data_IF_722334152665
#
_entry.id   IF_722334152665
#
_cell.length_a   1.000
_cell.length_b   1.000
_cell.length_c   1.000
_cell.angle_alpha   90.00
_cell.angle_beta   90.00
_cell.angle_gamma   90.00
#
_symmetry.space_group_name_H-M   'P 1'
#
loop_
_entity.id
_entity.type
_entity.pdbx_description
1 polymer ?
#
# COMPACT_ATOMS: atom_id res chain seq x y z
N UNK A 1 14.20 -17.20 4.23
CA UNK A 1 14.40 -17.75 3.71
C UNK A 1 13.63 -19.49 3.19
N UNK A 2 12.36 -18.82 2.10
CA UNK A 2 11.64 -20.02 1.68
C UNK A 2 12.35 -21.11 1.26
N UNK A 3 11.70 -22.17 1.11
CA UNK A 3 12.27 -23.93 0.73
C UNK A 3 12.75 -23.56 -0.35
N UNK A 4 13.72 -24.17 -1.15
CA UNK A 4 14.43 -23.92 -2.35
C UNK A 4 13.13 -24.22 -3.91
N UNK A 5 12.21 -24.25 -3.55
CA UNK A 5 11.53 -25.00 -4.58
C UNK A 5 10.70 -23.46 -5.38
N UNK A 6 10.29 -22.45 -4.49
CA UNK A 6 9.11 -21.45 -4.76
C UNK A 6 9.90 -20.21 -5.00
N UNK A 7 10.41 -19.64 -3.99
CA UNK A 7 11.70 -18.46 -3.43
C UNK A 7 12.00 -18.02 -5.03
N UNK A 8 12.10 -18.26 -6.03
CA UNK A 8 12.38 -17.74 -7.07
C UNK A 8 10.97 -17.02 -7.58
N UNK A 9 10.04 -17.36 -7.66
CA UNK A 9 8.82 -16.54 -7.92
C UNK A 9 8.40 -15.67 -7.34
N UNK A 10 8.62 -15.40 -6.00
CA UNK A 10 8.44 -14.36 -4.89
C UNK A 10 9.85 -13.15 -5.63
N UNK A 11 10.53 -14.05 -5.57
CA UNK A 11 12.14 -12.50 -5.78
C UNK A 11 11.66 -12.18 -7.20
N UNK A 12 11.03 -13.29 -8.17
CA UNK A 12 10.64 -12.34 -9.61
C UNK A 12 9.73 -11.50 -9.65
N UNK A 13 8.42 -12.04 -8.75
CA UNK A 13 7.58 -10.79 -8.23
C UNK A 13 7.84 -9.51 -7.57
N UNK A 14 8.43 -9.77 -6.89
CA UNK A 14 9.22 -8.17 -5.91
C UNK A 14 10.56 -7.78 -7.12
N UNK A 15 11.07 -8.25 -8.04
CA UNK A 15 11.71 -7.57 -8.68
C UNK A 15 10.89 -6.58 -9.57
N UNK A 16 10.37 -7.20 -10.11
CA UNK A 16 9.20 -7.02 -11.05
C UNK A 16 8.28 -5.34 -10.71
N UNK A 17 8.17 -5.31 -8.84
CA UNK A 17 7.73 -4.20 -8.12
C UNK A 17 8.47 -3.75 -8.06
N UNK A 18 9.83 -3.57 -7.69
CA UNK A 18 10.81 -2.96 -7.45
C UNK A 18 11.01 -2.14 -8.81
N UNK A 19 11.70 -3.13 -9.54
CA UNK A 19 11.97 -2.17 -11.15
C UNK A 19 10.18 -1.09 -11.28
N UNK A 20 9.30 -1.47 -11.43
CA UNK A 20 8.38 -0.57 -11.86
C UNK A 20 8.55 0.68 -10.90
N UNK A 21 8.59 0.76 -9.83
CA UNK A 21 8.88 2.06 -8.86
C UNK A 21 10.31 2.87 -9.23
N UNK A 22 11.33 2.06 -9.43
CA UNK A 22 12.69 1.96 -10.12
C UNK A 22 13.03 3.17 -11.25
N UNK A 23 11.55 2.63 -12.58
CA UNK A 23 11.55 2.99 -13.60
C UNK A 23 10.73 4.71 -13.79
N UNK A 24 9.75 4.05 -12.35
CA UNK A 24 8.60 5.57 -12.60
C UNK A 24 9.79 7.06 -11.90
N UNK A 25 10.69 6.55 -10.74
CA UNK A 25 12.04 7.73 -10.36
C UNK A 25 12.76 7.90 -11.63
N UNK A 26 13.50 7.12 -12.31
CA UNK A 26 14.26 7.68 -13.45
C UNK A 26 13.19 8.29 -14.67
N UNK A 27 11.91 7.81 -15.00
CA UNK A 27 11.59 8.60 -15.77
C UNK A 27 10.98 10.22 -15.33
N UNK A 28 11.15 9.91 -13.78
CA UNK A 28 10.63 11.83 -13.50
C UNK A 28 12.05 12.94 -13.68
N UNK A 29 12.94 12.00 -13.64
CA UNK A 29 14.28 11.94 -13.32
C UNK A 29 14.51 12.62 -14.80
N UNK A 30 14.44 11.72 -15.57
CA UNK A 30 14.17 12.40 -17.28
C UNK A 30 13.49 13.08 -17.60
N UNK A 31 12.11 13.40 -17.67
CA UNK A 31 11.52 14.70 -17.81
C UNK A 31 12.07 15.61 -17.06
N UNK A 32 12.41 16.02 -15.83
CA UNK A 32 12.40 17.19 -14.96
C UNK A 32 13.50 17.32 -14.20
N UNK A 33 14.71 16.38 -14.25
CA UNK A 33 16.04 16.07 -13.42
C UNK A 33 15.79 16.67 -11.98
N UNK A 34 16.77 17.56 -11.53
CA UNK A 34 16.60 17.42 -10.43
C UNK A 34 15.52 18.43 -9.41
N UNK A 35 14.97 19.20 -10.54
CA UNK A 35 13.53 19.88 -10.44
C UNK A 35 12.33 19.91 -9.95
N UNK A 36 12.28 18.38 -10.25
CA UNK A 36 11.29 17.49 -9.99
C UNK A 36 11.22 17.55 -8.30
N UNK A 37 12.13 17.74 -7.66
CA UNK A 37 12.18 17.86 -6.12
C UNK A 37 11.50 19.28 -5.43
N UNK A 38 11.94 20.52 -6.47
CA UNK A 38 11.26 21.51 -6.29
C UNK A 38 9.28 21.55 -6.23
N UNK A 39 9.05 20.21 -6.39
CA UNK A 39 8.17 20.11 -6.43
C UNK A 39 6.60 21.12 -7.02
N UNK A 40 7.21 21.84 -7.70
CA UNK A 40 6.35 22.67 -9.16
C UNK A 40 5.69 21.79 -10.06
N UNK A 41 6.63 20.94 -10.57
CA UNK A 41 5.69 19.96 -11.45
C UNK A 41 5.03 19.04 -10.84
N UNK A 42 4.77 18.46 -9.52
CA UNK A 42 3.71 17.34 -8.72
C UNK A 42 2.61 18.74 -8.64
N UNK A 43 2.75 19.98 -8.25
CA UNK A 43 1.43 20.84 -7.72
C UNK A 43 1.13 21.12 -8.94
N UNK A 44 1.70 21.05 -10.69
CA UNK A 44 1.07 21.83 -11.32
C UNK A 44 0.17 20.26 -11.53
N UNK A 45 0.81 19.25 -11.68
CA UNK A 45 -0.01 18.03 -12.48
C UNK A 45 -1.28 18.03 -11.50
N UNK A 46 -0.98 17.99 -10.13
CA UNK A 46 -2.49 17.77 -9.51
C UNK A 46 -3.16 19.23 -9.70
N UNK A 47 -2.86 20.27 -9.90
CA UNK A 47 -3.90 21.21 -10.22
C UNK A 47 -4.24 21.13 -11.70
N UNK A 48 -3.82 20.79 -12.78
CA UNK A 48 -3.81 20.42 -13.78
C UNK A 48 -5.33 19.72 -14.11
N UNK A 49 -5.18 18.06 -13.11
CA UNK A 49 -6.10 17.01 -12.69
C UNK A 49 -7.37 17.55 -12.55
N UNK A 50 -7.24 18.37 -11.01
CA UNK A 50 -8.17 19.00 -11.08
C UNK A 50 -9.43 20.23 -11.55
N UNK A 51 -8.76 20.80 -12.27
CA UNK A 51 -8.94 21.67 -13.37
C UNK A 51 -9.80 20.97 -13.99
N UNK A 52 -9.44 19.79 -14.74
CA UNK A 52 -9.72 18.89 -15.67
C UNK A 52 -10.79 18.69 -15.57
N UNK A 53 -11.27 17.82 -14.20
CA UNK A 53 -12.04 17.60 -13.60
C UNK A 53 -13.11 18.45 -13.22
N UNK A 54 -13.04 19.44 -13.14
CA UNK A 54 -14.18 20.70 -12.93
C UNK A 54 -14.92 20.96 -14.30
N UNK A 55 -14.11 21.36 -15.13
CA UNK A 55 -14.05 21.53 -16.83
C UNK A 55 -15.25 20.26 -16.99
N UNK A 56 -15.03 18.99 -16.19
CA UNK A 56 -15.80 17.96 -16.85
C UNK A 56 -17.04 18.20 -16.24
N UNK A 57 -17.57 19.12 -15.48
CA UNK A 57 -18.37 18.66 -14.40
C UNK A 57 -18.68 18.13 -13.47
N UNK A 58 -17.13 17.31 -13.58
CA UNK A 58 -16.91 16.44 -12.16
C UNK A 58 -16.70 17.41 -10.88
N UNK A 59 -17.09 16.64 -9.66
CA UNK A 59 -16.08 17.31 -9.00
C UNK A 59 -14.45 17.44 -8.40
N UNK A 60 -13.84 18.58 -8.08
CA UNK A 60 -12.32 18.50 -8.11
C UNK A 60 -12.27 17.76 -6.21
N UNK A 61 -10.82 17.08 -6.13
CA UNK A 61 -10.90 16.11 -4.83
C UNK A 61 -10.98 17.72 -3.94
N UNK A 62 -11.56 17.64 -2.72
CA UNK A 62 -11.86 18.62 -1.40
C UNK A 62 -10.65 18.80 -0.87
N UNK A 63 -9.58 17.57 -0.89
CA UNK A 63 -8.29 18.40 -0.44
C UNK A 63 -7.22 19.05 -1.09
N UNK A 64 -7.44 18.57 -2.73
CA UNK A 64 -6.31 19.35 -3.73
C UNK A 64 -6.49 20.40 -3.29
N UNK A 65 -7.29 21.60 -3.45
CA UNK A 65 -7.70 23.18 -3.42
C UNK A 65 -6.54 23.48 -2.64
N UNK A 66 -7.03 23.18 -1.30
CA UNK A 66 -6.51 24.06 0.26
C UNK A 66 -4.96 23.35 0.15
N UNK A 67 -4.50 22.06 0.01
CA UNK A 67 -3.50 21.95 -0.46
C UNK A 67 -2.81 22.61 -0.87
N UNK A 68 -2.85 22.75 -2.02
CA UNK A 68 -2.38 23.39 -3.49
C UNK A 68 -1.52 24.93 -3.16
N UNK A 69 -2.38 25.54 -1.92
CA UNK A 69 -1.94 26.69 -1.35
C UNK A 69 -0.42 26.59 -0.56
N UNK A 70 -0.09 25.82 -0.45
CA UNK A 70 1.32 25.23 0.54
C UNK A 70 2.34 24.75 -0.66
N UNK A 71 2.96 25.39 -1.27
CA UNK A 71 4.66 25.29 -2.39
C UNK A 71 4.93 23.91 -1.40
N UNK A 72 5.67 24.50 -0.25
CA UNK A 72 6.97 23.88 0.53
C UNK A 72 6.45 22.32 0.73
N UNK A 73 4.97 21.90 1.12
CA UNK A 73 4.53 20.19 1.19
C UNK A 73 4.85 19.75 -0.31
N UNK A 74 4.50 20.13 -1.69
CA UNK A 74 4.93 19.71 -2.71
C UNK A 74 6.31 19.49 -3.12
N UNK A 75 7.22 20.45 -2.39
CA UNK A 75 8.52 20.24 -2.87
C UNK A 75 8.88 18.78 -1.71
N UNK A 76 8.31 18.94 -0.80
CA UNK A 76 8.49 17.64 -0.04
C UNK A 76 7.75 16.63 0.05
N UNK A 77 6.84 16.32 -0.78
CA UNK A 77 5.98 15.24 -1.22
C UNK A 77 6.95 15.02 -2.33
N UNK A 78 7.31 15.66 -3.53
CA UNK A 78 8.35 15.53 -4.49
C UNK A 78 9.58 14.54 -4.20
N UNK A 79 10.00 15.10 -3.13
CA UNK A 79 11.20 14.72 -2.82
C UNK A 79 11.23 13.19 -2.23
N UNK A 80 9.73 13.21 -1.58
CA UNK A 80 9.36 11.74 -0.88
C UNK A 80 9.05 10.69 -1.86
N UNK A 81 8.29 10.93 -3.44
CA UNK A 81 8.47 10.38 -4.27
C UNK A 81 9.51 9.90 -5.05
N UNK A 82 10.19 10.92 -4.59
CA UNK A 82 12.19 10.33 -5.17
C UNK A 82 12.71 9.52 -4.42
N UNK A 83 12.21 9.42 -2.50
CA UNK A 83 13.01 8.20 -1.96
C UNK A 83 12.55 7.22 -2.05
N UNK A 84 10.92 7.17 -2.35
CA UNK A 84 9.84 5.68 -2.74
C UNK A 84 10.84 5.52 -3.86
N UNK A 85 10.61 6.01 -4.92
CA UNK A 85 10.84 5.39 -6.11
C UNK A 85 12.52 4.96 -6.53
N UNK A 86 13.41 5.70 -6.15
CA UNK A 86 14.56 5.47 -6.40
C UNK A 86 15.03 4.55 -5.02
N UNK A 87 14.51 4.48 -4.05
CA UNK A 87 14.83 3.48 -3.09
C UNK A 87 14.49 2.52 -2.74
N UNK A 88 12.99 2.21 -3.98
CA UNK A 88 12.58 0.64 -3.97
C UNK A 88 14.10 -0.94 -3.92
N UNK A 89 14.57 -0.61 -4.69
CA UNK A 89 16.38 -1.60 -4.45
C UNK A 89 15.86 -1.84 -2.94
N UNK A 90 16.43 -0.75 -1.92
CA UNK A 90 16.15 -1.15 -0.54
C UNK A 90 15.38 -1.72 0.02
N UNK A 91 14.12 -1.60 -0.17
CA UNK A 91 13.23 -3.23 0.01
C UNK A 91 13.76 -4.55 0.02
N UNK A 92 14.93 -4.91 -0.55
CA UNK A 92 14.89 -6.38 -0.85
C UNK A 92 16.48 -6.65 0.01
N UNK A 93 16.54 -5.93 0.48
CA UNK A 93 17.98 -5.85 1.48
C UNK A 93 17.39 -6.24 2.78
N UNK A 94 16.20 -6.16 3.51
CA UNK A 94 15.73 -5.85 5.10
C UNK A 94 14.95 -6.01 5.14
N UNK A 95 13.87 -6.83 5.83
CA UNK A 95 12.88 -6.96 6.18
C UNK A 95 11.94 -5.51 6.92
N UNK A 96 12.56 -4.81 7.46
CA UNK A 96 12.26 -3.69 8.28
C UNK A 96 12.33 -2.30 7.27
N UNK A 97 12.95 -2.36 6.59
CA UNK A 97 13.24 -1.62 5.02
C UNK A 97 12.45 -1.72 4.04
N UNK A 98 12.12 -3.26 4.25
CA UNK A 98 10.84 -3.42 2.96
C UNK A 98 9.81 -3.22 3.70
N UNK A 99 9.18 -3.50 5.17
CA UNK A 99 7.94 -2.72 5.46
C UNK A 99 7.90 -1.61 5.59
N UNK A 100 8.73 -0.31 6.15
CA UNK A 100 8.82 0.94 5.83
C UNK A 100 8.79 1.97 4.69
N UNK A 101 9.19 0.69 3.40
CA UNK A 101 9.41 1.10 2.00
C UNK A 101 7.62 1.01 1.50
N UNK A 102 7.31 0.09 2.00
CA UNK A 102 5.82 -0.40 1.30
C UNK A 102 4.99 0.35 2.23
N UNK A 103 5.11 0.83 3.61
CA UNK A 103 4.37 1.75 3.65
C UNK A 103 4.47 2.70 3.33
N UNK A 104 5.29 3.59 3.17
CA UNK A 104 5.71 4.87 2.58
C UNK A 104 4.77 5.04 0.92
N UNK A 105 5.51 3.57 0.26
CA UNK A 105 4.95 3.57 -1.14
C UNK A 105 3.25 3.63 -1.09
N UNK A 106 2.89 2.73 -0.10
CA UNK A 106 0.97 2.35 -0.12
C UNK A 106 0.56 3.87 0.14
N UNK A 107 1.56 4.92 1.08
CA UNK A 107 0.66 5.87 1.28
C UNK A 107 0.79 6.76 0.18
N UNK A 108 1.70 6.67 -0.68
CA UNK A 108 2.10 8.06 -1.80
C UNK A 108 0.61 7.24 -2.82
N UNK A 109 0.26 5.88 -2.76
CA UNK A 109 -0.90 5.75 -3.58
C UNK A 109 -2.01 6.20 -3.23
N UNK A 110 -2.27 6.31 -1.64
CA UNK A 110 -3.26 6.88 -0.65
C UNK A 110 -3.36 8.48 -1.24
N UNK A 111 -2.42 9.29 -0.98
CA UNK A 111 -2.01 10.43 -1.44
C UNK A 111 -2.46 10.71 -3.01
N UNK A 112 -2.01 9.94 -4.08
CA UNK A 112 -2.45 10.15 -5.38
C UNK A 112 -4.00 10.17 -5.20
N UNK A 113 -4.86 9.12 -4.81
CA UNK A 113 -6.26 9.11 -5.09
C UNK A 113 -7.05 10.21 -4.06
N UNK A 114 -6.17 10.37 -2.66
CA UNK A 114 -6.84 11.83 -2.23
C UNK A 114 -6.92 12.96 -2.83
N UNK A 115 -5.37 13.85 -3.62
CA UNK A 115 -5.47 14.61 -4.00
C UNK A 115 -6.14 14.35 -5.59
N UNK A 116 -5.85 13.34 -5.97
CA UNK A 116 -6.24 13.43 -8.05
C UNK A 116 -7.31 12.25 -8.21
N UNK A 117 -8.13 11.64 -7.33
CA UNK A 117 -8.97 10.87 -7.54
C UNK A 117 -8.68 10.04 -8.47
N UNK A 118 -7.48 9.23 -8.65
CA UNK A 118 -7.12 8.09 -9.21
C UNK A 118 -7.00 7.38 -8.50
N UNK A 119 -7.75 5.81 -8.99
CA UNK A 119 -7.34 5.12 -8.54
C UNK A 119 -6.36 3.73 -8.71
N UNK A 120 -5.61 3.23 -7.83
CA UNK A 120 -4.65 1.82 -8.61
C UNK A 120 -4.92 1.27 -7.38
N UNK A 121 -5.93 0.19 -7.97
CA UNK A 121 -6.40 -1.11 -7.23
C UNK A 121 -5.07 -1.78 -6.35
N UNK A 122 -4.07 -1.96 -7.20
CA UNK A 122 -3.45 -2.77 -6.84
C UNK A 122 -2.33 -2.62 -5.94
N UNK A 123 -1.65 -1.32 -5.91
CA UNK A 123 -1.41 -0.86 -4.60
C UNK A 123 -1.90 -0.93 -3.72
N UNK A 124 -3.14 -0.16 -3.95
CA UNK A 124 -3.99 0.19 -2.49
C UNK A 124 -4.28 -0.96 -1.97
N UNK A 125 -4.70 -1.69 -2.67
CA UNK A 125 -5.22 -3.28 -1.89
C UNK A 125 -3.90 -3.75 -1.12
N UNK A 126 -2.60 -3.03 -1.43
CA UNK A 126 -1.11 -3.70 -0.38
C UNK A 126 -0.80 -5.02 -1.51
N UNK A 127 -1.72 -5.24 -2.47
CA UNK A 127 -1.40 -6.75 -3.53
C UNK A 127 0.02 -6.29 -4.28
N UNK A 128 0.77 -5.53 -4.62
CA UNK A 128 1.78 -5.30 -5.10
C UNK A 128 2.89 -5.28 -4.34
N UNK A 129 2.56 -5.29 -2.68
CA UNK A 129 3.72 -5.46 -1.78
C UNK A 129 3.75 -6.72 -1.24
N UNK A 130 3.12 -7.65 -1.35
CA UNK A 130 2.57 -8.58 -0.65
C UNK A 130 4.22 -9.64 -0.67
N UNK A 131 4.74 -9.74 -2.15
CA UNK A 131 6.00 -10.37 -2.32
C UNK A 131 7.34 -9.95 -0.51
N UNK A 132 7.03 -8.79 -0.74
CA UNK A 132 7.93 -8.27 0.59
C UNK A 132 7.82 -8.94 1.62
N UNK A 133 6.52 -10.08 2.12
CA UNK A 133 6.39 -10.23 3.64
C UNK A 133 6.01 -11.44 3.46
N UNK A 134 6.51 -12.39 4.55
CA UNK A 134 5.96 -13.72 4.91
C UNK A 134 4.34 -13.44 5.04
N UNK A 135 3.93 -13.37 4.24
CA UNK A 135 2.23 -13.87 4.40
C UNK A 135 1.74 -15.18 5.14
N UNK A 136 2.79 -16.46 5.07
CA UNK A 136 2.52 -17.45 5.82
C UNK A 136 2.12 -17.38 7.33
N UNK A 137 2.72 -16.46 7.98
CA UNK A 137 2.43 -16.47 9.50
C UNK A 137 1.01 -15.59 10.05
N UNK A 138 0.77 -14.69 9.30
CA UNK A 138 -0.47 -14.14 9.60
C UNK A 138 -1.43 -14.79 9.20
N UNK A 139 -1.82 -15.67 7.81
CA UNK A 139 -2.59 -16.67 7.56
C UNK A 139 -2.93 -18.03 8.41
N UNK A 140 -1.80 -18.38 8.77
CA UNK A 140 -1.85 -19.58 9.23
C UNK A 140 -2.62 -19.02 11.24
N UNK A 141 -2.15 -17.91 11.44
CA UNK A 141 -2.74 -17.81 12.77
C UNK A 141 -4.15 -17.01 12.63
N UNK A 142 -4.42 -16.90 11.59
CA UNK A 142 -6.25 -16.47 11.27
C UNK A 142 -7.18 -17.71 11.00
N UNK A 143 -6.26 -18.80 10.31
CA UNK A 143 -6.73 -20.05 9.96
C UNK A 143 -6.58 -20.77 11.83
N UNK A 144 -5.94 -20.55 12.36
CA UNK A 144 -5.67 -21.26 13.87
C UNK A 144 -6.80 -20.75 14.82
N UNK A 145 -7.29 -19.43 14.48
CA UNK A 145 -8.14 -18.83 15.04
C UNK A 145 -9.58 -19.48 14.70
N UNK A 146 -9.76 -19.66 13.27
CA UNK A 146 -11.16 -19.98 12.99
C UNK A 146 -11.49 -21.30 13.65
N UNK A 147 -10.00 -21.79 13.20
CA UNK A 147 -10.71 -23.59 13.72
C UNK A 147 -10.24 -23.72 15.18
N UNK A 148 -10.10 -22.76 16.29
CA UNK A 148 -10.10 -22.50 17.50
C UNK A 148 -11.47 -22.01 17.52
N UNK A 149 -12.33 -21.10 17.03
CA UNK A 149 -13.85 -20.58 17.46
C UNK A 149 -14.76 -21.58 16.66
N UNK A 150 -14.23 -22.47 15.84
CA UNK A 150 -15.39 -23.48 15.45
C UNK A 150 -15.40 -24.86 16.21
N UNK A 151 -14.19 -25.28 16.77
CA UNK A 151 -13.94 -26.17 17.54
C UNK A 151 -15.00 -26.13 18.77
N UNK A 152 -15.06 -24.60 19.79
CA UNK A 152 -15.60 -23.93 20.92
C UNK A 152 -17.13 -24.39 20.11
N UNK A 153 -17.25 -23.87 19.08
CA UNK A 153 -18.77 -24.22 18.70
C UNK A 153 -19.37 -25.35 18.99
N UNK A 154 -19.17 -26.35 18.44
CA UNK A 154 -18.77 -27.71 18.17
C UNK A 154 -19.35 -28.48 19.74
N UNK A 155 -17.97 -27.94 20.67
CA UNK A 155 -18.59 -29.01 21.80
C UNK A 155 -18.94 -28.25 23.05
N UNK A 156 -19.77 -27.23 22.54
CA UNK A 156 -21.00 -26.20 23.13
C UNK A 156 -22.14 -26.75 22.37
N UNK A 157 -22.42 -27.72 21.73
CA UNK A 157 -23.51 -27.86 20.57
C UNK A 157 -23.38 -29.84 21.67
N UNK A 158 -23.20 -30.18 21.89
CA UNK A 158 -22.10 -31.58 22.51
C UNK A 158 -22.85 -31.99 23.86
N UNK A 159 -22.99 -30.59 25.08
CA UNK A 159 -23.26 -30.31 25.95
C UNK A 159 -24.27 -30.95 26.60
N UNK A 160 -25.07 -32.13 26.99
CA UNK A 160 -25.76 -32.27 27.41
C UNK A 160 -26.41 -31.32 28.67
N UNK A 161 -27.74 -30.72 28.34
CA UNK A 161 -28.28 -30.17 29.56
C UNK A 161 -28.27 -30.77 30.68
N UNK A 162 -28.42 -29.73 32.02
CA UNK A 162 -28.02 -30.31 33.26
C UNK A 162 -29.86 -30.74 33.55
N UNK A 163 -29.41 -32.33 33.89
CA UNK A 163 -30.12 -32.54 34.38
C UNK A 163 -31.33 -31.85 35.47
N UNK A 164 -32.06 -31.13 35.16
CA UNK A 164 -33.43 -30.95 36.21
C UNK A 164 -33.11 -31.71 37.53
N UNK A 165 -32.68 -31.90 38.12
CA UNK A 165 -33.15 -32.81 39.75
C UNK A 165 -34.30 -32.46 40.47
N UNK A 166 -35.20 -32.81 39.83
CA UNK A 166 -36.80 -32.95 40.58
C UNK A 166 -36.73 -33.46 42.14
N UNK A 167 -36.06 -32.52 42.96
CA UNK A 167 -36.17 -33.01 44.44
C UNK A 167 -37.59 -32.51 44.67
N UNK A 168 -38.33 -33.51 45.41
CA UNK A 168 -39.52 -33.16 45.91
C UNK A 168 -39.66 -32.92 47.54
#
# INVERSE_FOLDING_TARGET
PADGRHGWALRAVTAVTVITYVLAGVAKLRMAGWAWIDGEQLRNQIAFDNLRRAVMGVPPSPLAVPLLESPWLFSALAALTMVVEVGAPLAMVHRRIAAAWAVTAWSFHVGVLALMHIAFPYPLLGVAYASLFRLERPVGWVGRRAAGAARRLTSRRGRPAPARSADR
#
